data_IF_889492072072
#
_entry.id   IF_889492072072
#
_cell.length_a   1.000
_cell.length_b   1.000
_cell.length_c   1.000
_cell.angle_alpha   90.00
_cell.angle_beta   90.00
_cell.angle_gamma   90.00
#
_symmetry.space_group_name_H-M   'P 1'
#
loop_
_entity.id
_entity.type
_entity.pdbx_description
1 polymer ?
#
# COMPACT_ATOMS: atom_id res chain seq x y z
N UNK A 1 -31.54 0.09 -16.17
CA UNK A 1 -30.84 -0.76 -15.77
C UNK A 1 -29.97 -1.22 -14.36
N UNK A 2 -30.89 -1.99 -14.03
CA UNK A 2 -30.83 -2.29 -12.59
C UNK A 2 -29.24 -2.86 -12.24
N UNK A 3 -29.07 -3.67 -13.08
CA UNK A 3 -27.62 -4.56 -12.77
C UNK A 3 -26.33 -3.76 -13.22
N UNK A 4 -26.32 -2.47 -13.44
CA UNK A 4 -25.22 -1.71 -13.68
C UNK A 4 -25.02 -0.98 -12.71
N UNK A 5 -26.17 -0.89 -11.65
CA UNK A 5 -26.07 0.04 -10.29
C UNK A 5 -25.71 -1.14 -9.15
N UNK A 6 -26.16 -2.43 -9.44
CA UNK A 6 -25.91 -3.27 -8.41
C UNK A 6 -24.06 -3.45 -8.25
N UNK A 7 -23.70 -3.63 -9.72
CA UNK A 7 -22.13 -3.58 -9.68
C UNK A 7 -21.65 -2.34 -9.30
N UNK A 8 -22.04 -1.27 -9.46
CA UNK A 8 -21.40 -0.38 -9.35
C UNK A 8 -21.54 -0.21 -7.49
N UNK A 9 -22.71 -0.15 -6.59
CA UNK A 9 -22.79 -0.53 -5.14
C UNK A 9 -21.42 -1.81 -4.93
N UNK A 10 -21.16 -2.31 -5.20
CA UNK A 10 -20.21 -3.87 -4.70
C UNK A 10 -18.66 -2.96 -5.38
N UNK A 11 -18.70 -2.04 -6.23
CA UNK A 11 -17.42 -1.44 -6.62
C UNK A 11 -17.17 -0.61 -5.16
N UNK A 12 -18.67 0.35 -5.12
CA UNK A 12 -18.29 1.14 -4.02
C UNK A 12 -17.87 0.80 -2.45
N UNK A 13 -18.51 -0.46 -2.16
CA UNK A 13 -18.27 -0.80 -1.07
C UNK A 13 -16.63 -1.94 -1.08
N UNK A 14 -16.51 -1.94 -1.76
CA UNK A 14 -15.05 -2.54 -2.07
C UNK A 14 -13.90 -1.37 -1.80
N UNK A 15 -14.48 -0.56 -2.58
CA UNK A 15 -13.57 0.70 -2.51
C UNK A 15 -13.57 1.68 -1.08
N UNK A 16 -14.42 1.59 -0.20
CA UNK A 16 -14.85 1.86 1.00
C UNK A 16 -13.81 1.08 2.31
N UNK A 17 -13.75 -0.32 1.80
CA UNK A 17 -12.70 -1.01 2.34
C UNK A 17 -11.55 -1.10 1.97
N UNK A 18 -11.40 -0.88 0.84
CA UNK A 18 -9.95 -0.77 0.35
C UNK A 18 -9.29 0.91 0.96
N UNK A 19 -10.34 1.85 1.26
CA UNK A 19 -9.57 3.03 1.87
C UNK A 19 -9.78 2.47 3.43
N UNK A 20 -10.08 1.62 4.21
CA UNK A 20 -9.83 1.34 5.30
C UNK A 20 -8.72 0.28 5.78
N UNK A 21 -8.23 -0.03 4.90
CA UNK A 21 -7.18 -1.25 4.73
C UNK A 21 -6.09 -0.10 4.46
N UNK A 22 -5.89 0.87 3.35
CA UNK A 22 -5.12 1.91 3.25
C UNK A 22 -4.56 2.56 4.99
N UNK A 23 -5.50 3.21 5.64
CA UNK A 23 -5.74 3.88 6.73
C UNK A 23 -4.94 2.78 7.80
N UNK A 24 -5.03 1.53 7.82
CA UNK A 24 -4.30 1.17 8.73
C UNK A 24 -2.90 0.64 8.84
N UNK A 25 -2.84 0.45 6.53
CA UNK A 25 -1.44 0.29 6.14
C UNK A 25 -0.43 1.86 6.80
N UNK A 26 -0.70 2.82 6.39
CA UNK A 26 -0.86 4.31 7.10
C UNK A 26 0.03 4.38 8.25
N UNK A 27 -1.03 3.78 9.29
CA UNK A 27 -0.67 4.19 10.47
C UNK A 27 0.82 2.79 10.62
N UNK A 28 0.71 1.69 10.72
CA UNK A 28 1.73 1.05 10.74
C UNK A 28 2.83 1.93 9.79
N UNK A 29 2.92 1.97 8.61
CA UNK A 29 4.17 3.28 8.29
C UNK A 29 4.59 4.22 9.43
N UNK A 30 3.19 4.69 10.04
CA UNK A 30 3.96 5.81 10.76
C UNK A 30 4.29 4.90 12.26
N UNK A 31 3.68 4.22 12.38
CA UNK A 31 4.50 3.43 13.58
C UNK A 31 6.23 2.54 13.39
N UNK A 32 6.46 2.54 12.14
CA UNK A 32 7.76 2.27 11.71
C UNK A 32 8.58 3.58 12.00
N UNK A 33 8.16 4.13 10.89
CA UNK A 33 8.82 5.11 11.45
C UNK A 33 8.95 6.11 12.73
N UNK A 34 8.15 5.53 13.79
CA UNK A 34 8.67 6.11 15.41
C UNK A 34 9.14 5.03 15.64
N UNK A 35 9.61 4.15 15.61
CA UNK A 35 9.89 2.80 16.19
C UNK A 35 12.00 3.32 15.71
N UNK A 36 12.39 3.55 14.53
CA UNK A 36 13.07 4.22 14.15
C UNK A 36 13.38 5.31 14.69
N UNK A 37 13.35 6.21 14.39
CA UNK A 37 13.42 7.15 15.04
C UNK A 37 13.76 7.13 16.72
N UNK A 38 13.27 6.63 17.35
CA UNK A 38 13.54 6.43 19.26
C UNK A 38 15.04 5.61 19.03
N UNK A 39 14.91 4.49 18.47
CA UNK A 39 16.37 4.13 18.42
C UNK A 39 17.58 3.99 17.47
N UNK A 40 17.47 5.66 16.82
CA UNK A 40 18.10 6.38 15.91
C UNK A 40 18.90 5.78 14.40
N UNK A 41 17.96 4.70 14.15
CA UNK A 41 18.39 3.85 12.74
C UNK A 41 17.86 4.83 12.09
N UNK A 42 18.62 4.25 10.67
CA UNK A 42 18.17 4.99 9.63
C UNK A 42 17.10 4.92 8.95
N UNK A 43 16.19 5.76 9.23
CA UNK A 43 14.49 6.25 8.44
C UNK A 43 14.79 5.68 6.61
N UNK A 44 15.78 5.58 6.11
CA UNK A 44 15.97 4.76 4.55
C UNK A 44 16.83 3.82 4.72
N UNK A 45 16.00 3.55 4.34
CA UNK A 45 16.65 1.79 4.23
C UNK A 45 16.37 0.85 2.53
N UNK A 46 16.72 1.40 1.76
CA UNK A 46 16.46 1.39 0.07
C UNK A 46 16.00 -0.11 -0.30
N UNK A 47 17.38 -1.09 0.16
CA UNK A 47 16.98 -2.30 0.28
C UNK A 47 15.79 -3.09 0.48
N UNK A 48 15.47 -2.60 1.62
CA UNK A 48 14.14 -3.67 2.10
C UNK A 48 13.18 -2.92 1.60
N UNK A 49 13.09 -1.83 0.89
CA UNK A 49 12.11 -1.28 -0.03
C UNK A 49 12.01 -2.17 -1.51
N UNK A 50 12.73 -2.44 -2.04
CA UNK A 50 13.60 -2.76 -3.56
C UNK A 50 12.56 -4.26 -3.11
N UNK A 51 13.12 -5.10 -1.65
CA UNK A 51 12.79 -6.33 -1.56
C UNK A 51 11.38 -6.51 -1.39
N UNK A 52 10.99 -6.06 -1.22
CA UNK A 52 8.85 -5.62 -0.31
C UNK A 52 8.51 -5.33 -1.93
N UNK A 53 9.01 -4.64 -3.00
CA UNK A 53 8.41 -3.71 -4.18
C UNK A 53 8.37 -5.44 -4.96
N UNK A 54 9.60 -5.81 -5.06
CA UNK A 54 10.16 -7.22 -5.90
C UNK A 54 8.90 -8.36 -5.70
N UNK A 55 8.66 -8.75 -4.17
CA UNK A 55 7.64 -9.55 -3.31
C UNK A 55 6.11 -9.18 -3.74
N UNK A 56 5.82 -7.95 -3.97
CA UNK A 56 4.28 -7.85 -4.43
C UNK A 56 4.00 -7.53 -5.45
N UNK A 57 5.18 -7.63 -6.88
CA UNK A 57 5.13 -7.49 -7.77
C UNK A 57 4.59 -8.53 -8.18
N UNK A 58 5.74 -9.65 -7.74
CA UNK A 58 5.33 -11.19 -7.91
C UNK A 58 3.90 -11.82 -7.69
N UNK A 59 3.51 -11.09 -6.46
CA UNK A 59 2.28 -11.75 -5.88
C UNK A 59 1.07 -11.23 -6.93
N UNK A 60 1.13 -9.81 -7.27
CA UNK A 60 -0.07 -9.02 -7.89
C UNK A 60 0.20 -9.82 -9.25
N UNK A 61 0.96 -10.41 -9.92
CA UNK A 61 1.02 -10.91 -11.14
C UNK A 61 0.48 -12.51 -11.18
N UNK A 62 1.07 -12.77 -10.16
CA UNK A 62 -0.10 -14.51 -9.76
C UNK A 62 -1.74 -14.46 -9.64
N UNK A 63 -1.80 -13.24 -9.13
CA UNK A 63 -3.16 -12.51 -8.36
C UNK A 63 -4.22 -11.96 -10.37
N UNK A 64 -3.04 -12.00 -11.42
CA UNK A 64 -3.71 -11.28 -12.44
C UNK A 64 -3.94 -9.72 -12.19
N UNK A 65 -3.33 -9.16 -11.31
CA UNK A 65 -2.76 -7.27 -11.10
C UNK A 65 -1.76 -7.07 -11.71
N UNK A 66 -1.88 -6.40 -12.41
CA UNK A 66 -0.44 -5.69 -13.12
C UNK A 66 0.03 -5.12 -11.86
N UNK A 67 1.55 -5.76 -12.30
CA UNK A 67 2.74 -5.30 -11.57
C UNK A 67 3.09 -4.18 -11.36
N UNK A 68 3.05 -3.35 -12.44
CA UNK A 68 3.47 -1.85 -12.12
C UNK A 68 2.30 -0.97 -11.71
N UNK A 69 1.16 -1.38 -11.98
CA UNK A 69 -0.06 -0.69 -10.63
C UNK A 69 -0.28 -1.16 -8.62
N UNK A 70 0.36 -2.43 -8.80
CA UNK A 70 0.37 -2.45 -6.99
C UNK A 70 1.74 -1.69 -6.64
N UNK A 71 2.81 -1.44 -7.58
CA UNK A 71 4.01 -0.90 -7.24
C UNK A 71 3.62 0.57 -7.10
N UNK A 72 3.19 1.06 -7.91
CA UNK A 72 2.63 2.68 -8.37
C UNK A 72 1.85 2.72 -7.28
N UNK A 73 1.06 2.12 -6.61
CA UNK A 73 -0.14 2.85 -5.32
C UNK A 73 0.95 2.13 -3.90
N UNK A 74 1.64 1.35 -3.55
CA UNK A 74 2.69 0.71 -2.89
C UNK A 74 3.96 2.31 -2.70
N UNK A 75 4.46 2.51 -3.19
CA UNK A 75 5.29 3.80 -3.38
C UNK A 75 4.63 5.06 -3.26
N UNK A 76 3.25 5.31 -3.57
CA UNK A 76 2.69 5.99 -2.57
C UNK A 76 2.40 6.88 -1.40
N UNK A 77 2.40 5.20 -0.59
CA UNK A 77 2.48 5.31 0.75
C UNK A 77 3.84 5.40 1.64
N UNK A 78 4.54 4.94 0.41
CA UNK A 78 6.23 5.21 1.39
C UNK A 78 6.84 6.75 0.95
N UNK A 79 6.18 7.46 -0.05
CA UNK A 79 6.93 8.99 -0.06
C UNK A 79 5.96 9.35 1.60
N UNK A 80 5.47 8.94 2.04
CA UNK A 80 4.89 9.60 3.13
C UNK A 80 5.90 9.57 4.36
N UNK A 81 6.78 7.95 4.39
CA UNK A 81 7.70 7.95 5.29
C UNK A 81 8.90 9.48 5.51
N UNK A 82 9.24 9.77 4.35
CA UNK A 82 10.75 10.28 4.87
C UNK A 82 10.43 12.04 4.53
N UNK A 83 8.95 12.28 4.84
CA UNK A 83 8.74 13.58 4.94
C UNK A 83 8.13 13.97 6.69
N UNK A 84 8.21 12.77 7.09
CA UNK A 84 7.62 12.97 8.87
C UNK A 84 8.76 12.64 9.38
#
# INVERSE_FOLDING_TARGET
MEALKDLRSEIDSLDRELIQLFAKRLELVSQVGKVKHQHGLPIYAPEREIAMLQARRLEAEKAGISADLIEDVLRRFYARILCQ
#
